data_IF_932964800519
#
_entry.id   IF_932964800519
#
_cell.length_a   1.000
_cell.length_b   1.000
_cell.length_c   1.000
_cell.angle_alpha   90.00
_cell.angle_beta   90.00
_cell.angle_gamma   90.00
#
_symmetry.space_group_name_H-M   'P 1'
#
loop_
_entity.id
_entity.type
_entity.pdbx_description
1 polymer ?
#
# COMPACT_ATOMS: atom_id res chain seq x y z
N UNK A 1 5.57 -3.16 1.27
CA UNK A 1 5.52 -4.23 0.65
C UNK A 1 4.50 -4.76 -1.13
N UNK A 2 5.82 -4.61 -2.55
CA UNK A 2 4.87 -4.93 -3.27
C UNK A 2 4.73 -6.52 -3.66
N UNK A 3 5.29 -7.56 -3.23
CA UNK A 3 5.30 -8.23 -2.84
C UNK A 3 3.88 -9.16 -2.12
N UNK A 4 2.43 -8.85 -2.58
CA UNK A 4 1.26 -9.00 -1.81
C UNK A 4 1.06 -10.55 -1.79
N UNK A 5 1.57 -11.57 -2.53
CA UNK A 5 0.82 -12.95 -2.88
C UNK A 5 2.08 -13.85 -2.54
N UNK A 6 2.60 -14.21 -1.71
CA UNK A 6 3.89 -15.61 -1.77
C UNK A 6 5.13 -14.83 -2.70
N UNK A 7 4.84 -14.07 -3.57
CA UNK A 7 6.03 -13.36 -4.17
C UNK A 7 7.51 -13.43 -3.83
N UNK A 8 8.26 -13.75 -4.59
CA UNK A 8 9.83 -13.58 -4.12
C UNK A 8 10.68 -13.43 -5.07
N UNK A 9 12.16 -12.35 -4.40
CA UNK A 9 12.99 -11.78 -5.65
C UNK A 9 13.52 -12.71 -6.16
N UNK A 10 13.40 -13.57 -7.16
CA UNK A 10 13.86 -14.65 -8.12
C UNK A 10 15.71 -14.15 -7.94
N UNK A 11 15.91 -12.80 -8.22
CA UNK A 11 17.41 -12.29 -8.07
C UNK A 11 18.60 -12.68 -7.00
N UNK A 12 19.30 -12.46 -6.70
CA UNK A 12 20.33 -12.99 -6.34
C UNK A 12 20.74 -11.84 -5.27
N UNK A 13 20.16 -11.50 -3.80
CA UNK A 13 20.53 -10.19 -3.32
C UNK A 13 21.69 -10.02 -2.59
N UNK A 14 22.42 -9.22 -2.55
CA UNK A 14 23.27 -8.88 -1.41
C UNK A 14 22.54 -8.81 -0.24
N UNK A 15 22.99 -9.81 0.77
CA UNK A 15 22.28 -9.70 2.08
C UNK A 15 22.89 -8.92 3.11
N UNK A 16 24.34 -8.72 2.86
CA UNK A 16 25.60 -8.48 3.39
C UNK A 16 25.23 -6.86 3.96
N UNK A 17 24.71 -6.05 3.37
CA UNK A 17 24.32 -4.89 3.83
C UNK A 17 23.02 -4.31 4.58
N UNK A 18 22.12 -5.90 4.69
CA UNK A 18 21.13 -5.48 5.30
C UNK A 18 20.89 -4.83 6.67
N UNK A 19 19.91 -3.77 6.77
CA UNK A 19 19.85 -4.02 8.60
C UNK A 19 18.22 -3.49 8.99
N UNK A 20 18.92 -4.35 10.04
CA UNK A 20 17.55 -3.86 10.78
C UNK A 20 16.65 -2.94 10.91
N UNK A 21 15.52 -2.57 11.50
CA UNK A 21 14.62 -1.24 11.61
C UNK A 21 13.72 -1.32 12.68
N UNK A 22 14.23 -1.36 13.89
CA UNK A 22 13.64 -1.47 15.04
C UNK A 22 12.67 -0.11 15.33
N UNK A 23 10.95 -0.34 15.52
CA UNK A 23 10.76 1.28 16.07
C UNK A 23 10.32 1.01 17.17
N UNK A 24 10.42 1.74 18.11
CA UNK A 24 9.01 1.85 19.23
C UNK A 24 7.69 1.89 18.59
N UNK A 25 6.44 1.82 19.75
CA UNK A 25 5.58 2.09 19.62
C UNK A 25 5.68 3.90 19.86
N UNK A 26 4.65 4.38 18.56
CA UNK A 26 4.75 5.41 18.35
C UNK A 26 5.71 6.06 17.36
N UNK A 27 6.73 5.34 16.54
CA UNK A 27 7.51 5.64 15.97
C UNK A 27 7.33 5.30 14.42
N UNK A 28 7.77 5.69 13.85
CA UNK A 28 7.52 5.10 12.16
C UNK A 28 8.87 4.95 11.05
N UNK A 29 8.47 4.04 10.20
CA UNK A 29 10.14 4.38 8.68
C UNK A 29 9.56 4.77 7.96
N UNK A 30 9.90 5.72 7.41
CA UNK A 30 9.62 5.78 5.68
C UNK A 30 10.61 5.52 4.75
N UNK A 31 9.97 4.59 3.79
CA UNK A 31 10.52 3.98 2.51
C UNK A 31 10.04 4.23 1.38
N UNK A 32 10.61 3.87 0.15
CA UNK A 32 10.14 4.26 -1.20
C UNK A 32 9.67 2.78 -0.92
N UNK A 33 8.54 2.73 -2.16
CA UNK A 33 7.46 1.70 -2.27
C UNK A 33 8.39 0.09 -2.49
N UNK A 34 9.17 0.86 -3.42
CA UNK A 34 9.96 -0.52 -4.22
C UNK A 34 11.14 -0.71 -3.58
N UNK A 35 11.58 -0.06 -2.01
CA UNK A 35 12.70 -0.63 -1.34
C UNK A 35 12.33 -2.66 -0.90
N UNK A 36 13.45 -3.16 -0.83
CA UNK A 36 13.19 -4.44 -0.76
C UNK A 36 13.45 -4.41 0.98
N UNK A 37 12.54 -5.21 1.44
CA UNK A 37 12.12 -5.44 2.47
C UNK A 37 11.36 -6.84 3.15
N UNK A 38 11.82 -7.28 4.63
CA UNK A 38 10.74 -8.28 4.59
C UNK A 38 10.49 -8.22 6.33
N UNK A 39 9.65 -8.80 6.33
CA UNK A 39 9.61 -8.93 8.00
C UNK A 39 9.81 -10.45 8.53
N UNK A 40 11.04 -11.03 9.86
CA UNK A 40 11.12 -12.07 10.27
C UNK A 40 9.76 -12.39 11.24
N UNK A 41 9.78 -13.83 11.55
CA UNK A 41 8.72 -14.45 12.58
C UNK A 41 8.96 -14.14 13.69
N UNK A 42 7.49 -13.36 14.30
CA UNK A 42 7.23 -13.32 15.73
C UNK A 42 7.44 -14.13 16.53
N UNK A 43 8.70 -14.66 17.56
CA UNK A 43 9.53 -15.24 18.38
C UNK A 43 8.64 -14.46 19.26
N UNK A 44 8.15 -13.45 19.85
CA UNK A 44 7.88 -12.76 20.97
C UNK A 44 6.50 -13.57 21.62
N UNK A 45 5.79 -13.51 22.67
CA UNK A 45 4.99 -13.92 23.59
C UNK A 45 3.46 -13.01 23.10
N UNK A 46 3.65 -11.71 22.42
CA UNK A 46 3.00 -10.58 22.35
C UNK A 46 2.50 -10.66 20.53
N UNK A 47 1.74 -9.66 20.02
CA UNK A 47 1.33 -8.95 18.56
C UNK A 47 2.33 -7.87 18.34
N UNK A 48 3.36 -8.58 17.71
CA UNK A 48 3.59 -7.15 16.54
C UNK A 48 2.73 -6.19 15.61
N UNK A 49 1.69 -5.52 15.88
CA UNK A 49 0.96 -4.75 15.35
C UNK A 49 1.77 -3.20 14.61
N UNK A 50 1.87 -3.48 13.01
CA UNK A 50 2.18 -1.92 12.07
C UNK A 50 1.33 -1.68 11.49
N UNK A 51 1.06 -0.07 11.38
CA UNK A 51 0.32 0.48 10.22
C UNK A 51 1.26 1.05 9.22
N UNK A 52 0.51 0.22 7.37
CA UNK A 52 1.04 0.79 6.73
C UNK A 52 0.26 2.17 6.24
N UNK A 53 0.98 3.68 5.79
CA UNK A 53 0.39 4.36 5.34
C UNK A 53 1.15 4.40 3.79
N UNK A 54 0.22 4.58 2.74
CA UNK A 54 0.87 5.03 1.16
C UNK A 54 0.99 6.77 0.90
N UNK A 55 1.81 7.33 0.90
CA UNK A 55 1.64 8.73 0.15
C UNK A 55 2.24 8.37 -1.32
N UNK A 56 1.58 9.64 -2.48
CA UNK A 56 1.48 9.95 -3.43
C UNK A 56 1.29 11.12 -3.95
N UNK A 57 2.38 11.92 -4.59
CA UNK A 57 2.13 12.75 -5.24
C UNK A 57 1.03 13.32 -6.09
N UNK A 58 0.17 14.22 -6.56
CA UNK A 58 -1.13 14.45 -7.13
C UNK A 58 -0.96 14.05 -8.52
N UNK A 59 0.33 14.17 -9.06
CA UNK A 59 1.06 14.27 -10.97
C UNK A 59 0.97 12.56 -10.76
N UNK A 60 0.82 11.45 -10.06
CA UNK A 60 0.78 10.55 -10.53
C UNK A 60 -0.54 9.87 -10.76
N UNK A 61 -0.46 8.62 -11.59
CA UNK A 61 -1.32 8.10 -12.02
C UNK A 61 -1.50 6.35 -11.55
N UNK A 62 -2.45 5.92 -11.45
CA UNK A 62 -2.71 4.10 -11.73
C UNK A 62 -2.69 3.99 -13.02
N UNK A 63 -1.81 2.88 -13.69
CA UNK A 63 -2.05 2.25 -14.30
C UNK A 63 -3.11 1.25 -15.12
N UNK A 64 -3.57 0.78 -13.63
CA UNK A 64 -4.96 0.01 -13.89
C UNK A 64 -6.27 0.95 -14.71
N UNK A 65 -7.02 0.26 -15.58
CA UNK A 65 -8.01 -0.16 -16.07
C UNK A 65 -9.43 0.83 -14.96
N UNK A 66 -9.13 0.53 -13.35
CA UNK A 66 -9.78 0.59 -12.58
C UNK A 66 -9.45 1.62 -11.72
N UNK A 67 -10.21 2.72 -12.22
CA UNK A 67 -10.04 4.11 -11.80
C UNK A 67 -9.90 3.77 -9.87
N UNK A 68 -9.21 4.43 -9.35
CA UNK A 68 -8.70 4.44 -7.72
C UNK A 68 -9.68 5.67 -7.07
N UNK A 69 -9.58 5.36 -5.55
CA UNK A 69 -10.03 6.70 -4.54
C UNK A 69 -8.28 6.59 -4.15
N UNK A 70 -8.41 8.18 -3.51
CA UNK A 70 -7.71 8.75 -2.62
C UNK A 70 -7.97 9.79 -1.78
N UNK A 71 -6.94 9.76 -0.28
CA UNK A 71 -7.70 11.24 0.29
C UNK A 71 -6.23 12.69 0.09
N UNK A 72 -6.84 13.90 -0.47
CA UNK A 72 -6.16 14.42 -0.38
C UNK A 72 -5.94 15.34 0.75
N UNK A 73 -4.67 14.91 1.37
CA UNK A 73 -3.81 15.33 2.87
C UNK A 73 -3.23 16.42 2.96
N UNK A 74 -2.18 16.54 1.89
CA UNK A 74 -1.41 18.31 1.68
C UNK A 74 -1.67 18.88 0.78
N UNK A 75 -1.96 20.00 0.40
CA UNK A 75 -1.52 21.11 -1.31
C UNK A 75 -3.19 21.07 -1.99
N UNK A 76 -3.21 21.21 -2.85
CA UNK A 76 -4.29 21.08 -4.32
C UNK A 76 -3.77 19.93 -5.42
N UNK A 77 -4.91 19.18 -5.45
CA UNK A 77 -4.88 18.57 -6.61
C UNK A 77 -5.27 19.25 -7.90
N UNK A 78 -4.72 18.81 -8.58
CA UNK A 78 -4.81 20.06 -10.28
C UNK A 78 -5.75 18.70 -11.56
N UNK A 79 -5.21 17.07 -10.89
CA UNK A 79 -4.66 16.32 -11.85
C UNK A 79 -6.05 15.12 -11.75
N UNK A 80 -6.78 15.32 -10.37
CA UNK A 80 -8.17 14.45 -10.85
C UNK A 80 -7.99 12.67 -11.24
N UNK A 81 -6.24 12.69 -10.87
CA UNK A 81 -6.21 10.76 -11.30
C UNK A 81 -6.59 10.31 -10.32
N UNK A 82 -7.01 10.48 -9.39
CA UNK A 82 -7.97 9.56 -8.47
C UNK A 82 -9.60 10.07 -7.98
N UNK A 83 -10.27 9.64 -7.07
CA UNK A 83 -11.87 10.22 -6.72
C UNK A 83 -11.07 10.01 -5.54
N UNK A 84 -11.23 11.49 -4.96
CA UNK A 84 -11.44 12.08 -3.29
C UNK A 84 -11.97 11.38 -1.99
N UNK A 85 -11.34 11.02 -1.60
CA UNK A 85 -12.04 10.11 -0.44
C UNK A 85 -12.06 10.74 0.88
N UNK A 86 -13.71 11.04 1.41
CA UNK A 86 -14.19 11.91 2.23
C UNK A 86 -13.51 11.85 3.55
N UNK A 87 -13.50 12.91 4.22
CA UNK A 87 -12.68 12.76 5.85
C UNK A 87 -14.01 12.04 6.32
N UNK A 88 -13.34 10.85 7.28
CA UNK A 88 -14.43 10.12 8.59
C UNK A 88 -14.75 11.19 8.83
N UNK A 89 -15.94 11.05 9.71
CA UNK A 89 -16.90 12.09 10.43
C UNK A 89 -17.28 11.48 11.84
N UNK A 90 -17.48 10.43 11.63
CA UNK A 90 -17.31 9.41 12.90
C UNK A 90 -16.87 8.12 13.00
N UNK A 91 -16.03 7.32 13.98
CA UNK A 91 -15.72 6.29 14.08
C UNK A 91 -16.93 5.01 13.48
N UNK A 92 -16.34 4.39 12.48
CA UNK A 92 -17.19 3.35 11.95
C UNK A 92 -18.50 3.40 11.92
N UNK A 93 -19.15 4.64 11.23
CA UNK A 93 -20.35 5.26 10.78
C UNK A 93 -20.61 4.25 9.45
N UNK A 94 -21.69 4.19 9.26
CA UNK A 94 -22.44 3.38 8.02
C UNK A 94 -21.79 3.92 6.74
N UNK A 95 -22.06 5.66 6.55
CA UNK A 95 -21.45 6.19 5.44
C UNK A 95 -19.59 5.84 4.93
N UNK A 96 -18.83 5.95 6.76
CA UNK A 96 -17.61 5.69 6.34
C UNK A 96 -16.91 4.30 5.86
N UNK A 97 -17.94 3.37 6.09
CA UNK A 97 -17.72 1.92 6.18
C UNK A 97 -18.17 1.44 4.62
N UNK A 98 -19.53 2.41 4.03
CA UNK A 98 -19.67 2.21 2.46
C UNK A 98 -18.57 2.63 1.63
N UNK A 99 -18.07 3.91 1.57
CA UNK A 99 -16.86 4.53 1.07
C UNK A 99 -15.67 3.45 1.18
N UNK A 100 -15.04 2.91 2.42
CA UNK A 100 -14.10 2.18 2.82
C UNK A 100 -14.20 0.80 2.09
N UNK A 101 -15.53 0.29 1.75
CA UNK A 101 -16.14 -1.15 1.28
C UNK A 101 -15.36 -0.75 -0.25
N UNK A 102 -16.24 0.31 -0.52
CA UNK A 102 -15.71 0.67 -2.39
C UNK A 102 -14.21 0.93 -2.64
N UNK A 103 -13.64 1.70 -2.18
CA UNK A 103 -12.19 1.96 -2.13
C UNK A 103 -11.68 0.33 -1.93
N UNK A 104 -11.52 -0.10 -0.69
CA UNK A 104 -11.32 -1.79 -1.23
C UNK A 104 -11.29 -2.10 -1.86
N UNK A 105 -12.79 -2.22 -2.71
CA UNK A 105 -13.27 -3.32 -3.92
C UNK A 105 -12.27 -3.04 -4.65
N UNK A 106 -12.34 -1.54 -5.40
CA UNK A 106 -11.83 -1.34 -6.59
C UNK A 106 -10.15 -1.36 -6.11
N UNK A 107 -9.61 -1.08 -5.49
CA UNK A 107 -8.56 -1.84 -5.00
C UNK A 107 -7.92 -2.71 -5.15
N UNK A 108 -8.58 -3.86 -4.63
CA UNK A 108 -8.68 -5.23 -5.21
C UNK A 108 -8.75 -5.32 -6.76
N UNK A 109 -10.08 -4.75 -7.40
CA UNK A 109 -9.93 -5.03 -8.64
C UNK A 109 -8.54 -4.74 -9.60
N UNK A 110 -8.16 -3.27 -8.90
CA UNK A 110 -7.14 -2.46 -9.57
C UNK A 110 -5.52 -4.07 -9.45
N UNK A 111 -5.82 -4.49 -8.58
CA UNK A 111 -4.66 -5.18 -7.96
C UNK A 111 -4.31 -6.82 -8.70
N UNK A 112 -5.94 -7.44 -9.14
CA UNK A 112 -6.14 -8.40 -9.98
C UNK A 112 -5.98 -8.14 -11.09
N UNK A 113 -6.46 -7.18 -11.65
CA UNK A 113 -6.01 -6.84 -13.08
C UNK A 113 -4.34 -6.60 -13.27
N UNK A 114 -3.48 -5.81 -12.44
CA UNK A 114 -2.31 -5.45 -12.62
C UNK A 114 -1.23 -7.21 -12.70
N UNK A 115 -1.60 -7.85 -11.50
CA UNK A 115 -0.91 -9.05 -11.52
C UNK A 115 -0.99 -10.05 -12.57
N UNK A 116 -2.42 -9.91 -13.06
CA UNK A 116 -2.32 -10.67 -14.89
C UNK A 116 -1.57 -10.36 -15.15
N UNK A 117 -1.45 -8.98 -15.61
CA UNK A 117 -0.58 -8.11 -16.87
C UNK A 117 0.35 -8.44 -16.86
N UNK A 118 0.79 -8.57 -15.21
CA UNK A 118 2.56 -8.90 -14.83
C UNK A 118 2.89 -10.46 -15.36
N UNK A 119 1.87 -11.29 -14.94
CA UNK A 119 1.70 -12.66 -15.17
C UNK A 119 2.11 -13.09 -17.00
N UNK A 120 1.26 -11.92 -17.61
CA UNK A 120 1.22 -12.11 -18.72
C UNK A 120 2.55 -11.70 -19.46
N UNK A 121 3.28 -10.71 -18.83
CA UNK A 121 4.23 -10.29 -19.45
C UNK A 121 5.64 -10.69 -19.12
N UNK A 122 5.79 -11.92 -18.26
CA UNK A 122 6.89 -12.69 -17.67
C UNK A 122 7.00 -13.94 -18.55
N UNK A 123 5.92 -14.30 -19.94
CA UNK A 123 6.24 -15.04 -20.33
C UNK A 123 7.08 -15.01 -22.39
#
# INVERSE_FOLDING_TARGET
NLLSRGQTITAELDTSRTEFMPVRAGQFSLHHTHLVHNSRPNLSADRRIGLGLSYIPTNVRCTSRTRLTAMLVRGTDRYGHFDDEPRPRVDVGAAERTVHADAVARFRASNAEQTNRDASAVR
#
